data_IF_143102748372
#
_entry.id   IF_143102748372
#
_cell.length_a   1.000
_cell.length_b   1.000
_cell.length_c   1.000
_cell.angle_alpha   90.00
_cell.angle_beta   90.00
_cell.angle_gamma   90.00
#
_symmetry.space_group_name_H-M   'P 1'
#
loop_
_entity.id
_entity.type
_entity.pdbx_description
1 polymer ?
#
# COMPACT_ATOMS: atom_id res chain seq x y z
N UNK A 1 -6.14 20.15 -15.79
CA UNK A 1 -6.34 21.58 -16.56
C UNK A 1 -7.70 21.28 -17.31
N UNK A 2 -8.35 22.28 -16.84
CA UNK A 2 -9.83 22.61 -17.44
C UNK A 2 -9.86 23.86 -18.78
N UNK A 3 -10.42 23.49 -19.22
CA UNK A 3 -10.69 25.30 -20.46
C UNK A 3 -12.16 25.37 -20.45
N UNK A 4 -12.41 26.30 -20.14
CA UNK A 4 -13.96 27.27 -20.81
C UNK A 4 -13.94 27.98 -21.35
N UNK A 5 -14.40 27.84 -22.78
CA UNK A 5 -14.06 28.97 -24.13
C UNK A 5 -15.10 29.77 -24.47
N UNK A 6 -14.73 31.11 -23.76
CA UNK A 6 -15.44 32.03 -23.48
C UNK A 6 -15.73 32.73 -22.55
N UNK A 7 -15.04 32.25 -21.22
CA UNK A 7 -15.67 32.28 -19.94
C UNK A 7 -14.10 33.33 -19.34
N UNK A 8 -13.57 33.41 -20.13
CA UNK A 8 -12.32 34.49 -20.02
C UNK A 8 -12.63 36.31 -19.81
N UNK A 9 -12.20 36.84 -19.37
CA UNK A 9 -12.42 38.38 -19.31
C UNK A 9 -12.52 38.84 -20.76
N UNK A 10 -13.69 39.53 -20.65
CA UNK A 10 -14.42 40.34 -21.39
C UNK A 10 -13.41 41.61 -22.11
N UNK A 11 -13.29 41.68 -23.64
CA UNK A 11 -12.77 43.04 -23.93
C UNK A 11 -14.45 44.09 -23.87
N UNK A 12 -13.38 45.55 -24.03
CA UNK A 12 -14.68 46.81 -24.41
C UNK A 12 -14.88 46.66 -25.80
N UNK A 13 -14.50 45.87 -26.54
CA UNK A 13 -14.17 45.96 -28.25
C UNK A 13 -14.21 44.48 -28.80
N UNK A 14 -14.30 43.30 -28.35
CA UNK A 14 -13.77 41.94 -28.45
C UNK A 14 -14.40 40.68 -27.95
N UNK A 15 -14.42 39.80 -28.67
CA UNK A 15 -15.34 38.82 -27.48
C UNK A 15 -14.50 37.97 -26.10
N UNK A 16 -15.21 37.08 -25.54
CA UNK A 16 -14.69 36.48 -24.21
C UNK A 16 -13.16 35.66 -24.48
N UNK A 17 -12.30 35.85 -23.81
CA UNK A 17 -11.29 34.82 -23.52
C UNK A 17 -11.83 33.89 -23.25
N UNK A 18 -10.70 32.71 -22.95
CA UNK A 18 -10.86 31.57 -22.60
C UNK A 18 -10.34 31.52 -20.88
N UNK A 19 -11.29 30.66 -20.06
CA UNK A 19 -10.69 30.59 -18.63
C UNK A 19 -9.52 28.94 -18.44
N UNK A 20 -8.94 29.10 -18.34
CA UNK A 20 -8.10 27.58 -17.90
C UNK A 20 -8.06 27.60 -15.99
N UNK A 21 -8.70 26.21 -15.62
CA UNK A 21 -8.80 26.21 -14.54
C UNK A 21 -8.10 24.71 -14.10
N UNK A 22 -6.95 25.28 -12.83
CA UNK A 22 -5.38 23.94 -12.86
C UNK A 22 -6.59 23.31 -11.97
N UNK A 23 -7.02 22.25 -11.49
CA UNK A 23 -7.31 21.07 -10.32
C UNK A 23 -5.73 21.02 -9.78
N UNK A 24 -5.50 21.14 -8.23
CA UNK A 24 -4.67 20.36 -7.72
C UNK A 24 -5.24 19.83 -6.22
N UNK A 25 -5.22 18.25 -6.25
CA UNK A 25 -5.45 17.44 -5.40
C UNK A 25 -4.64 17.56 -4.02
N UNK A 26 -5.19 17.75 -3.18
CA UNK A 26 -4.53 17.85 -1.95
C UNK A 26 -4.15 15.99 -1.33
N UNK A 27 -3.27 15.97 -0.90
CA UNK A 27 -2.96 14.93 -0.25
C UNK A 27 -3.77 14.62 0.64
N UNK A 28 -3.93 13.32 0.65
CA UNK A 28 -5.01 11.94 1.44
C UNK A 28 -4.17 11.62 2.48
N UNK A 29 -4.50 11.49 3.59
CA UNK A 29 -3.48 10.62 4.68
C UNK A 29 -4.03 8.96 4.70
N UNK A 30 -4.44 8.79 3.70
CA UNK A 30 -4.82 7.53 3.52
C UNK A 30 -4.46 6.60 2.07
N UNK A 31 -4.69 8.08 1.39
CA UNK A 31 -4.72 7.80 -0.04
C UNK A 31 -3.59 8.77 -0.99
N UNK A 32 -2.73 7.50 -1.95
CA UNK A 32 -2.34 8.14 -2.72
C UNK A 32 -2.76 8.22 -3.99
N UNK A 33 -2.76 8.92 -4.97
CA UNK A 33 -3.52 8.46 -6.60
C UNK A 33 -2.05 9.22 -7.54
N UNK A 34 -2.62 7.88 -8.44
CA UNK A 34 -1.14 7.76 -9.45
C UNK A 34 -2.22 7.19 -10.93
N UNK A 35 -2.11 8.47 -11.71
CA UNK A 35 -3.37 8.48 -12.51
C UNK A 35 -4.67 7.85 -12.43
N UNK A 36 -5.32 6.81 -12.72
CA UNK A 36 -6.81 6.44 -12.14
C UNK A 36 -6.39 5.88 -10.92
N UNK A 37 -5.45 5.15 -10.46
CA UNK A 37 -5.47 4.28 -9.71
C UNK A 37 -4.79 4.45 -8.32
N UNK A 38 -5.56 4.09 -7.23
CA UNK A 38 -5.35 4.44 -5.28
C UNK A 38 -4.34 3.45 -5.54
N UNK A 39 -3.96 4.16 -4.26
CA UNK A 39 -2.59 3.25 -3.55
C UNK A 39 -3.07 3.36 -1.81
N UNK A 40 -2.99 2.56 -0.84
CA UNK A 40 -2.85 2.91 0.35
C UNK A 40 -1.85 1.67 1.60
N UNK A 41 -1.66 2.09 2.38
CA UNK A 41 -1.11 1.03 3.41
C UNK A 41 -1.32 0.82 4.23
N UNK A 42 -1.94 -0.78 5.16
CA UNK A 42 -2.27 -1.31 5.65
C UNK A 42 -2.00 -1.54 6.78
N UNK A 43 -1.37 -1.60 8.10
CA UNK A 43 -0.47 -2.21 9.27
C UNK A 43 -1.49 -3.76 9.12
N UNK A 44 -0.54 -4.64 9.35
CA UNK A 44 -1.40 -6.00 9.74
C UNK A 44 -0.28 -6.90 11.07
N UNK A 45 -1.13 -7.64 12.02
CA UNK A 45 -0.61 -7.74 13.23
C UNK A 45 0.51 -9.38 12.28
N UNK A 46 1.48 -9.25 12.86
CA UNK A 46 2.33 -10.58 12.64
C UNK A 46 2.02 -11.93 12.99
N UNK A 47 0.66 -12.38 13.70
CA UNK A 47 0.14 -13.26 13.78
C UNK A 47 -0.86 -13.46 12.37
N UNK A 48 -1.60 -12.40 12.00
CA UNK A 48 -2.30 -11.94 10.92
C UNK A 48 -1.55 -12.84 9.54
N UNK A 49 -0.85 -11.86 9.48
CA UNK A 49 0.36 -12.03 8.43
C UNK A 49 1.18 -13.35 7.95
N UNK A 50 1.52 -14.15 9.40
CA UNK A 50 1.66 -15.76 9.70
C UNK A 50 0.22 -16.74 9.49
N UNK A 51 -0.55 -16.82 10.21
CA UNK A 51 -1.80 -17.53 9.94
C UNK A 51 -2.72 -17.27 9.29
N UNK A 52 -3.09 -15.71 8.44
CA UNK A 52 -3.68 -15.49 7.45
C UNK A 52 -4.77 -15.06 8.33
N UNK A 53 -5.98 -14.08 7.78
CA UNK A 53 -6.68 -13.87 7.99
C UNK A 53 -7.64 -12.61 7.31
N UNK A 54 -8.95 -11.41 7.64
CA UNK A 54 -9.61 -10.29 6.73
C UNK A 54 -9.00 -9.72 7.32
N UNK A 55 -8.90 -8.83 6.58
CA UNK A 55 -9.06 -7.25 7.08
C UNK A 55 -9.68 -6.17 5.99
N UNK A 56 -10.67 -4.73 7.17
CA UNK A 56 -11.02 -4.17 6.04
C UNK A 56 -10.59 -3.02 5.46
N UNK A 57 -10.77 -2.71 4.50
CA UNK A 57 -9.70 -1.84 3.68
C UNK A 57 -10.41 -0.30 3.09
N UNK A 58 -10.27 0.95 3.39
CA UNK A 58 -10.78 1.69 2.85
C UNK A 58 -10.70 2.34 1.64
N UNK A 59 -12.10 2.47 1.29
CA UNK A 59 -12.19 2.54 -0.27
C UNK A 59 -12.94 4.36 -0.55
N UNK A 60 -12.77 4.62 -1.79
CA UNK A 60 -13.64 5.92 -1.79
C UNK A 60 -15.29 6.03 -2.10
N UNK A 61 -15.66 4.20 -1.87
CA UNK A 61 -17.22 4.19 -1.75
C UNK A 61 -17.58 3.32 -0.60
N UNK A 62 -16.88 3.31 0.69
CA UNK A 62 -17.18 3.10 1.84
C UNK A 62 -15.58 1.92 1.97
N UNK A 63 -16.08 0.49 2.70
CA UNK A 63 -14.87 -0.38 2.92
C UNK A 63 -14.90 -1.51 2.03
N UNK A 64 -13.99 -2.52 1.69
CA UNK A 64 -14.32 -3.60 1.45
C UNK A 64 -13.58 -4.48 2.38
N UNK A 65 -13.69 -5.50 2.25
CA UNK A 65 -12.72 -6.91 2.77
C UNK A 65 -11.67 -7.55 1.78
N UNK A 66 -10.57 -7.99 2.42
CA UNK A 66 -9.68 -7.79 1.92
C UNK A 66 -9.11 -9.38 2.93
N UNK A 67 -8.83 -10.58 2.25
CA UNK A 67 -8.45 -11.96 2.67
C UNK A 67 -7.03 -11.96 2.56
N UNK A 68 -6.18 -11.81 3.48
CA UNK A 68 -4.59 -12.15 3.83
C UNK A 68 -4.42 -13.38 4.07
N UNK A 69 -3.77 -13.93 2.88
CA UNK A 69 -3.05 -15.90 2.81
C UNK A 69 -2.43 -15.58 4.04
N UNK A 70 -2.70 -16.86 4.74
CA UNK A 70 -0.97 -17.05 5.70
C UNK A 70 -0.08 -17.14 5.28
N UNK A 71 1.35 -17.15 5.49
CA UNK A 71 2.17 -17.09 5.40
C UNK A 71 2.81 -14.93 4.78
N UNK A 72 1.52 -14.37 4.69
CA UNK A 72 1.80 -13.30 3.92
C UNK A 72 3.13 -12.25 4.32
N UNK A 73 3.92 -11.95 3.30
CA UNK A 73 5.31 -11.15 3.20
C UNK A 73 4.45 -9.75 3.74
N UNK A 74 5.59 -8.72 4.45
CA UNK A 74 5.74 -7.23 4.71
C UNK A 74 5.41 -7.18 3.05
N UNK A 75 5.20 -5.33 3.00
CA UNK A 75 5.01 -4.80 1.49
C UNK A 75 4.35 -5.90 0.41
N UNK A 76 3.55 -6.91 0.47
CA UNK A 76 2.93 -7.37 -0.38
C UNK A 76 1.67 -6.79 -0.66
N UNK A 77 1.12 -6.52 -2.29
CA UNK A 77 0.69 -5.83 -2.83
C UNK A 77 -0.42 -6.36 -3.10
N UNK A 78 -1.88 -6.40 -2.70
CA UNK A 78 -3.21 -6.27 -3.43
C UNK A 78 -4.36 -5.49 -4.20
N UNK A 79 -4.35 -6.21 -5.08
CA UNK A 79 -5.52 -5.14 -5.94
C UNK A 79 -6.66 -5.79 -5.74
N UNK A 80 -7.43 -4.89 -5.62
CA UNK A 80 -8.74 -4.59 -5.53
C UNK A 80 -9.65 -3.55 -7.13
N UNK A 81 -9.88 -4.46 -7.79
CA UNK A 81 -10.80 -4.37 -8.98
C UNK A 81 -11.34 -3.16 -8.94
N UNK A 82 -11.43 -2.10 -10.16
CA UNK A 82 -12.18 -0.93 -10.03
C UNK A 82 -12.68 0.13 -8.79
N UNK A 83 -11.36 0.04 -8.01
CA UNK A 83 -11.86 0.78 -6.68
C UNK A 83 -10.82 1.94 -6.61
N UNK A 84 -10.20 2.47 -7.49
CA UNK A 84 -10.00 3.56 -7.94
C UNK A 84 -10.57 4.72 -8.32
N UNK A 85 -9.87 5.85 -8.82
CA UNK A 85 -10.67 6.45 -9.67
C UNK A 85 -11.46 6.87 -10.74
N UNK A 86 -12.93 7.41 -10.94
CA UNK A 86 -13.15 7.28 -12.63
C UNK A 86 -12.89 8.37 -13.10
N UNK A 87 -12.19 7.91 -14.74
CA UNK A 87 -11.62 9.25 -15.26
C UNK A 87 -12.76 9.79 -16.02
N UNK A 88 -12.76 11.24 -16.04
CA UNK A 88 -13.92 11.86 -16.60
C UNK A 88 -14.13 11.60 -18.18
N UNK A 89 -12.53 11.58 -18.96
CA UNK A 89 -12.53 11.69 -20.20
C UNK A 89 -13.31 10.00 -20.85
N UNK A 90 -12.59 8.69 -20.27
CA UNK A 90 -12.49 7.63 -20.57
C UNK A 90 -13.83 6.94 -19.94
N UNK A 91 -14.48 7.40 -18.87
CA UNK A 91 -15.12 6.70 -18.20
C UNK A 91 -14.94 5.09 -17.28
N UNK A 92 -13.75 4.93 -17.60
CA UNK A 92 -12.73 3.99 -16.79
C UNK A 92 -12.49 4.39 -15.59
N UNK A 93 -12.82 2.99 -14.59
CA UNK A 93 -12.69 3.17 -13.13
C UNK A 93 -11.24 2.47 -13.14
N UNK A 94 -10.18 3.48 -12.22
CA UNK A 94 -8.55 2.47 -12.32
C UNK A 94 -9.07 1.67 -10.78
N UNK A 95 -8.06 0.89 -10.46
CA UNK A 95 -7.45 0.25 -9.11
C UNK A 95 -7.50 0.65 -7.66
N UNK A 96 -7.44 -0.05 -6.56
CA UNK A 96 -6.88 0.39 -5.52
C UNK A 96 -6.17 -1.05 -5.27
N UNK A 97 -4.86 -0.63 -5.12
CA UNK A 97 -3.34 -0.90 -4.28
C UNK A 97 -3.42 -1.20 -3.24
N UNK A 98 -3.86 -2.35 -2.35
CA UNK A 98 -3.27 -2.07 -0.42
C UNK A 98 -1.84 -2.99 -0.58
N UNK A 99 -1.13 -2.29 -0.17
CA UNK A 99 -0.40 -2.54 0.21
C UNK A 99 0.03 -3.18 1.93
N UNK A 100 0.10 -4.50 2.34
CA UNK A 100 0.11 -4.17 4.16
C UNK A 100 1.48 -4.21 4.54
N UNK A 101 1.90 -3.75 5.63
CA UNK A 101 2.97 -3.41 6.37
C UNK A 101 2.77 -4.52 7.82
N UNK A 102 3.55 -5.27 7.89
CA UNK A 102 3.39 -5.77 9.26
C UNK A 102 4.19 -5.28 10.19
N UNK A 103 3.34 -4.84 11.30
CA UNK A 103 3.48 -4.14 12.32
C UNK A 103 4.34 -4.84 13.56
N UNK A 104 5.31 -4.26 14.34
CA UNK A 104 6.21 -4.77 14.94
C UNK A 104 5.65 -4.60 16.43
N UNK A 105 4.73 -5.49 17.11
CA UNK A 105 4.34 -4.84 18.71
C UNK A 105 5.21 -4.57 19.24
N UNK A 106 4.63 -3.14 20.24
CA UNK A 106 5.66 -2.13 21.18
C UNK A 106 4.76 -2.54 22.86
N UNK A 107 5.28 -2.15 23.58
CA UNK A 107 4.74 -2.30 25.24
C UNK A 107 4.76 -3.66 25.22
N UNK A 108 5.13 -4.75 25.16
CA UNK A 108 4.83 -6.34 25.12
C UNK A 108 5.00 -6.32 26.79
N UNK A 109 4.04 -7.09 27.65
CA UNK A 109 3.97 -7.62 29.03
C UNK A 109 5.18 -9.05 29.17
N UNK A 110 4.97 -9.48 30.31
CA UNK A 110 6.68 -10.71 30.49
C UNK A 110 6.00 -11.93 29.43
N UNK A 111 4.13 -12.08 29.99
CA UNK A 111 4.29 -13.81 28.88
C UNK A 111 4.08 -13.38 27.32
N UNK A 112 3.88 -12.16 26.37
CA UNK A 112 3.78 -12.00 25.30
C UNK A 112 5.64 -12.37 24.92
N UNK A 113 6.73 -11.62 25.75
CA UNK A 113 7.66 -11.92 25.18
C UNK A 113 8.14 -13.36 25.57
N UNK A 114 7.71 -14.08 26.55
CA UNK A 114 8.02 -15.29 26.66
C UNK A 114 7.76 -16.11 25.82
N UNK A 115 6.40 -16.37 25.42
CA UNK A 115 6.03 -16.36 24.15
C UNK A 115 6.82 -16.57 22.76
N UNK A 116 6.71 -14.96 22.21
CA UNK A 116 8.04 -14.65 21.28
C UNK A 116 9.28 -15.40 21.46
N UNK A 117 9.85 -15.61 22.93
CA UNK A 117 11.29 -16.24 22.19
C UNK A 117 11.40 -17.46 22.35
N UNK A 118 10.20 -18.16 22.94
CA UNK A 118 10.17 -19.90 22.39
C UNK A 118 9.47 -20.23 21.24
N UNK A 119 8.69 -18.93 20.45
CA UNK A 119 8.59 -19.27 19.25
C UNK A 119 9.58 -19.07 18.40
N UNK A 120 10.24 -17.92 18.24
CA UNK A 120 12.11 -17.53 17.78
C UNK A 120 12.69 -18.55 18.01
N UNK A 121 12.70 -19.70 19.65
CA UNK A 121 13.82 -20.67 19.71
C UNK A 121 13.28 -21.81 18.49
N UNK A 122 12.23 -21.93 18.28
CA UNK A 122 11.72 -23.52 17.84
C UNK A 122 11.35 -22.99 16.15
N UNK A 123 11.74 -21.77 15.97
CA UNK A 123 12.10 -21.38 14.14
C UNK A 123 13.89 -21.52 14.00
N UNK A 124 14.32 -21.59 14.76
CA UNK A 124 16.05 -21.18 14.36
C UNK A 124 16.63 -22.54 14.16
N UNK A 125 15.46 -23.60 15.56
CA UNK A 125 15.16 -24.89 15.36
C UNK A 125 15.33 -25.38 13.96
N UNK A 126 14.48 -25.02 13.73
CA UNK A 126 13.91 -25.73 12.17
C UNK A 126 14.63 -25.53 11.09
N UNK A 127 15.99 -24.41 11.36
CA UNK A 127 16.50 -24.15 10.13
C UNK A 127 16.35 -23.25 8.89
N UNK A 128 16.87 -23.01 8.08
CA UNK A 128 16.72 -22.30 6.47
C UNK A 128 15.06 -22.11 6.10
N UNK A 129 14.77 -23.34 6.86
CA UNK A 129 12.59 -23.87 6.06
C UNK A 129 12.33 -22.21 6.45
N UNK A 130 12.45 -21.67 7.86
CA UNK A 130 11.25 -20.59 8.46
C UNK A 130 12.06 -19.03 8.06
N UNK A 131 13.26 -18.98 7.24
CA UNK A 131 13.65 -17.58 6.94
C UNK A 131 14.41 -17.23 6.09
N UNK A 132 13.99 -18.06 4.48
CA UNK A 132 14.98 -18.20 3.49
C UNK A 132 15.21 -16.71 2.73
N UNK A 133 15.04 -15.59 3.00
CA UNK A 133 15.03 -14.99 2.87
C UNK A 133 16.28 -14.27 3.79
N UNK A 134 16.41 -14.30 4.92
CA UNK A 134 17.74 -14.18 5.46
C UNK A 134 18.97 -15.14 5.28
N UNK A 135 18.67 -16.26 4.68
CA UNK A 135 19.91 -17.04 4.54
C UNK A 135 20.29 -16.46 3.53
N UNK A 136 19.59 -16.32 2.13
CA UNK A 136 20.05 -15.59 1.29
C UNK A 136 20.26 -14.56 1.00
N UNK A 137 20.12 -13.56 2.19
CA UNK A 137 21.34 -12.56 2.04
C UNK A 137 22.40 -12.59 2.73
N UNK A 138 22.37 -13.07 3.67
CA UNK A 138 23.86 -13.96 4.23
C UNK A 138 24.90 -14.50 3.62
N UNK A 139 24.20 -15.48 2.38
CA UNK A 139 24.79 -15.91 1.55
C UNK A 139 25.82 -15.01 0.75
N UNK A 140 25.00 -14.20 0.22
CA UNK A 140 25.15 -13.01 -0.68
C UNK A 140 26.31 -11.67 -0.13
N UNK A 141 25.81 -11.69 1.37
CA UNK A 141 27.22 -11.07 2.31
C UNK A 141 28.48 -11.97 2.53
N UNK A 142 28.19 -12.93 2.40
CA UNK A 142 29.60 -14.05 2.88
C UNK A 142 30.60 -14.04 0.87
N UNK A 143 29.75 -14.00 0.00
CA UNK A 143 30.89 -13.57 -1.23
C UNK A 143 31.25 -12.11 -1.60
N UNK A 144 30.47 -11.24 -1.21
CA UNK A 144 31.30 -9.94 -1.58
C UNK A 144 32.04 -9.65 -1.07
N UNK A 145 32.32 -10.08 0.40
CA UNK A 145 33.46 -10.19 1.06
C UNK A 145 35.07 -11.23 0.83
N UNK A 146 34.00 -12.09 0.22
CA UNK A 146 35.40 -13.18 -0.30
C UNK A 146 35.63 -12.91 -1.38
N UNK A 147 35.30 -11.63 -2.67
CA UNK A 147 35.83 -11.43 -3.77
C UNK A 147 36.43 -9.90 -3.62
N UNK A 148 36.92 -9.93 -2.41
CA UNK A 148 37.55 -8.84 -2.25
C UNK A 148 38.94 -9.54 -1.80
#
# INVERSE_FOLDING_TARGET
QVRLAGEGQGSATGGSGDLYVQIRIRRHPIFSRDGDNLYCEMPVSIAMATLGGEIEIPTLSGRAQLKVPPESQSERVFRLKSKGVRNVRSGAVGDLFCKIKIETPVNLNRKQKELLREFDGMLKAGGERHSPRESSWSDRLKSFFTTS
#
